data_IF_418504281493
#
_entry.id   IF_418504281493
#
_cell.length_a   1.000
_cell.length_b   1.000
_cell.length_c   1.000
_cell.angle_alpha   90.00
_cell.angle_beta   90.00
_cell.angle_gamma   90.00
#
_symmetry.space_group_name_H-M   'P 1'
#
loop_
_entity.id
_entity.type
_entity.pdbx_description
1 polymer ?
#
# COMPACT_ATOMS: atom_id res chain seq x y z
N UNK A 1 -18.52 12.46 0.12
CA UNK A 1 -18.87 13.35 1.37
C UNK A 1 -18.90 15.09 0.43
N UNK A 2 -20.39 14.64 -0.67
CA UNK A 2 -21.16 15.98 -1.09
C UNK A 2 -21.34 17.03 0.18
N UNK A 3 -21.89 16.34 1.30
CA UNK A 3 -22.57 17.00 2.32
C UNK A 3 -21.63 18.24 2.86
N UNK A 4 -20.29 17.55 2.92
CA UNK A 4 -19.30 19.03 3.78
C UNK A 4 -18.63 19.26 2.89
N UNK A 5 -18.52 19.16 1.99
CA UNK A 5 -18.27 20.57 0.82
C UNK A 5 -18.79 21.52 0.41
N UNK A 6 -20.49 21.20 0.12
CA UNK A 6 -21.45 21.95 0.63
C UNK A 6 -21.46 22.45 1.84
N UNK A 7 -21.55 22.26 2.94
CA UNK A 7 -20.77 23.32 4.30
C UNK A 7 -20.02 23.86 4.26
N UNK A 8 -18.82 23.52 4.10
CA UNK A 8 -17.30 24.34 3.55
C UNK A 8 -17.96 25.19 2.69
N UNK A 9 -18.57 25.13 1.43
CA UNK A 9 -18.73 26.29 -0.13
C UNK A 9 -19.41 27.63 1.33
N UNK A 10 -20.82 26.92 1.81
CA UNK A 10 -21.90 28.07 2.45
C UNK A 10 -20.97 28.82 3.22
N UNK A 11 -20.16 28.05 4.59
CA UNK A 11 -19.41 28.29 5.58
C UNK A 11 -18.72 29.63 5.18
N UNK A 12 -17.71 29.31 4.00
CA UNK A 12 -16.96 30.38 3.71
C UNK A 12 -17.12 31.20 2.49
N UNK A 13 -18.84 31.13 2.10
CA UNK A 13 -19.37 32.22 1.56
C UNK A 13 -20.06 33.31 2.37
N UNK A 14 -20.64 32.73 3.68
CA UNK A 14 -21.01 33.31 4.62
C UNK A 14 -20.00 33.95 5.62
N UNK A 15 -18.70 33.66 5.38
CA UNK A 15 -17.58 34.40 6.47
C UNK A 15 -17.79 33.90 8.07
N UNK A 16 -18.92 32.34 7.93
CA UNK A 16 -18.82 31.79 9.41
C UNK A 16 -17.95 31.22 9.66
N UNK A 17 -17.57 31.57 11.16
CA UNK A 17 -16.83 30.96 11.89
C UNK A 17 -16.53 29.34 12.19
N UNK A 18 -17.89 28.67 12.60
CA UNK A 18 -18.41 27.96 13.11
C UNK A 18 -19.88 27.29 12.13
N UNK A 19 -19.23 25.49 11.94
CA UNK A 19 -21.18 25.00 11.14
C UNK A 19 -21.62 24.31 12.58
N UNK A 20 -22.62 25.00 13.05
CA UNK A 20 -23.18 24.19 14.25
C UNK A 20 -24.32 23.12 13.64
N UNK A 21 -24.72 21.84 14.11
CA UNK A 21 -24.91 21.25 14.16
C UNK A 21 -25.99 20.63 15.26
N UNK A 22 -27.19 20.60 15.12
CA UNK A 22 -27.85 20.39 16.16
C UNK A 22 -28.14 18.05 16.30
N UNK A 23 -26.90 17.83 16.66
CA UNK A 23 -26.83 16.63 16.99
C UNK A 23 -27.06 16.55 18.23
N UNK A 24 -27.67 15.28 18.48
CA UNK A 24 -28.01 14.88 20.47
C UNK A 24 -27.84 13.92 20.76
N UNK A 25 -28.37 13.55 22.01
CA UNK A 25 -27.65 12.33 22.61
C UNK A 25 -28.25 11.15 21.87
N UNK A 26 -29.31 11.04 21.06
CA UNK A 26 -29.76 9.76 20.98
C UNK A 26 -28.64 9.84 19.14
N UNK A 27 -28.73 10.70 18.47
CA UNK A 27 -27.58 10.63 17.12
C UNK A 27 -26.21 10.10 17.68
N UNK A 28 -25.67 10.35 19.11
CA UNK A 28 -24.63 10.08 19.77
C UNK A 28 -24.61 8.02 19.53
N UNK A 29 -25.38 7.68 20.65
CA UNK A 29 -26.09 6.19 20.38
C UNK A 29 -25.82 5.32 19.10
N UNK A 30 -26.76 6.07 18.22
CA UNK A 30 -26.83 5.60 16.82
C UNK A 30 -25.17 6.04 16.58
N UNK A 31 -24.64 6.78 16.60
CA UNK A 31 -23.23 6.99 15.75
C UNK A 31 -22.24 5.46 16.62
N UNK A 32 -22.33 5.33 17.83
CA UNK A 32 -21.64 4.39 18.46
C UNK A 32 -21.68 3.08 18.13
N UNK A 33 -23.29 3.04 18.41
CA UNK A 33 -23.79 1.43 17.93
C UNK A 33 -23.46 1.02 16.28
N UNK A 34 -23.31 1.15 15.66
CA UNK A 34 -23.14 1.63 13.95
C UNK A 34 -21.55 1.19 13.93
N UNK A 35 -20.95 2.04 14.64
CA UNK A 35 -19.08 1.79 14.44
C UNK A 35 -18.81 0.66 15.35
N UNK A 36 -19.28 0.17 16.51
CA UNK A 36 -18.90 -0.78 17.09
C UNK A 36 -19.43 -2.09 16.36
N UNK A 37 -20.89 -2.19 15.75
CA UNK A 37 -20.89 -3.50 14.66
C UNK A 37 -20.79 -3.45 13.24
N UNK A 38 -19.73 -2.16 12.75
CA UNK A 38 -18.78 -2.62 11.79
C UNK A 38 -17.58 -3.42 12.17
N UNK A 39 -16.79 -2.78 13.21
CA UNK A 39 -15.73 -2.24 13.46
C UNK A 39 -15.48 -0.97 13.14
N UNK A 40 -14.47 -0.39 14.40
CA UNK A 40 -13.97 1.02 13.88
C UNK A 40 -12.60 1.01 14.72
N UNK A 41 -11.92 1.84 14.38
CA UNK A 41 -10.69 2.62 15.19
C UNK A 41 -11.42 3.37 16.87
N UNK A 42 -10.17 3.49 17.51
CA UNK A 42 -10.34 3.63 18.42
C UNK A 42 -11.25 4.96 19.02
N UNK A 43 -10.66 6.09 18.07
CA UNK A 43 -10.95 7.49 17.50
C UNK A 43 -12.17 7.49 17.10
N UNK A 44 -12.72 6.44 16.15
CA UNK A 44 -13.85 6.35 16.14
C UNK A 44 -15.14 5.76 17.04
N UNK A 45 -14.19 4.53 17.76
CA UNK A 45 -15.39 4.12 19.02
C UNK A 45 -15.70 5.40 20.48
N UNK A 46 -14.58 6.38 20.06
CA UNK A 46 -15.13 7.49 20.91
C UNK A 46 -16.39 8.43 20.30
N UNK A 47 -17.28 8.00 19.65
CA UNK A 47 -18.61 8.34 18.56
C UNK A 47 -18.47 10.12 17.99
N UNK A 48 -19.09 10.80 18.28
CA UNK A 48 -19.11 12.38 17.84
C UNK A 48 -18.07 13.04 18.77
N UNK A 49 -17.81 14.05 18.59
CA UNK A 49 -17.11 15.01 19.35
C UNK A 49 -17.92 16.51 19.67
N UNK A 50 -18.07 16.69 20.82
CA UNK A 50 -18.86 18.36 20.48
C UNK A 50 -18.19 19.44 19.83
N UNK A 51 -16.61 19.90 19.71
CA UNK A 51 -16.08 20.74 18.64
C UNK A 51 -14.94 19.58 18.22
N UNK A 52 -15.36 19.88 16.83
CA UNK A 52 -14.52 18.74 15.70
C UNK A 52 -13.95 20.30 14.93
N UNK A 53 -12.65 19.97 14.10
CA UNK A 53 -12.06 20.91 13.15
C UNK A 53 -11.89 19.79 11.98
N UNK A 54 -12.51 19.55 11.18
CA UNK A 54 -12.37 18.60 9.64
C UNK A 54 -12.19 19.31 8.68
N UNK A 55 -12.03 19.35 7.63
CA UNK A 55 -11.81 19.84 6.21
C UNK A 55 -11.79 21.24 6.06
N UNK A 56 -11.19 22.49 6.33
CA UNK A 56 -11.33 23.66 7.12
C UNK A 56 -12.55 24.07 7.71
N UNK A 57 -13.60 22.93 8.69
CA UNK A 57 -14.59 23.49 9.33
C UNK A 57 -14.74 23.18 10.52
N UNK A 58 -15.06 24.65 11.57
CA UNK A 58 -15.07 24.22 13.03
C UNK A 58 -16.53 23.96 13.44
N UNK A 59 -16.55 22.85 13.54
CA UNK A 59 -18.09 22.03 13.60
C UNK A 59 -18.45 22.31 15.59
N UNK A 60 -19.38 22.86 15.49
CA UNK A 60 -20.00 22.23 17.04
C UNK A 60 -21.24 21.72 17.16
N UNK A 61 -21.56 21.06 17.95
CA UNK A 61 -22.52 20.10 18.40
C UNK A 61 -23.21 20.43 19.86
N UNK A 62 -23.55 21.18 20.08
CA UNK A 62 -23.98 21.98 21.52
C UNK A 62 -25.44 20.91 21.98
N UNK A 63 -25.83 20.26 21.58
CA UNK A 63 -26.77 19.40 21.97
C UNK A 63 -26.59 18.37 22.11
N UNK A 64 -25.03 17.53 21.88
CA UNK A 64 -24.33 16.51 22.02
C UNK A 64 -25.01 15.40 23.69
N UNK A 65 -25.23 16.21 24.81
CA UNK A 65 -25.52 16.03 25.48
C UNK A 65 -26.75 15.87 26.40
N UNK A 66 -28.16 16.36 25.50
CA UNK A 66 -29.03 16.59 25.41
C UNK A 66 -30.26 15.55 24.36
N UNK A 67 -31.28 15.05 25.64
CA UNK A 67 -31.83 13.69 24.95
C UNK A 67 -32.75 14.73 24.01
N UNK A 68 -33.38 13.88 22.95
CA UNK A 68 -34.17 14.43 22.23
C UNK A 68 -35.58 15.45 22.08
N UNK A 69 -35.83 14.42 23.42
CA UNK A 69 -36.77 14.63 24.29
C UNK A 69 -36.91 16.35 25.18
N UNK A 70 -35.83 16.22 25.75
CA UNK A 70 -35.36 17.60 26.49
C UNK A 70 -35.26 19.10 25.28
N UNK A 71 -34.91 18.68 23.75
CA UNK A 71 -35.02 19.51 22.85
C UNK A 71 -36.49 20.10 22.63
N UNK A 72 -37.19 19.19 22.57
CA UNK A 72 -39.08 19.43 22.70
C UNK A 72 -39.53 20.03 23.40
N UNK A 73 -39.06 19.74 24.89
CA UNK A 73 -39.38 20.39 26.09
C UNK A 73 -39.69 21.53 25.78
N UNK A 74 -37.57 22.30 25.25
CA UNK A 74 -37.58 23.37 25.32
C UNK A 74 -37.75 24.00 24.01
N UNK A 75 -37.95 23.96 22.30
CA UNK A 75 -38.38 24.11 22.12
C UNK A 75 -40.06 24.57 21.91
N UNK A 76 -40.64 23.77 22.67
CA UNK A 76 -42.01 24.20 23.02
C UNK A 76 -42.44 25.22 23.88
N UNK A 77 -41.75 25.55 24.70
CA UNK A 77 -41.52 25.86 25.94
C UNK A 77 -41.04 27.68 25.25
N UNK A 78 -40.61 27.59 24.42
CA UNK A 78 -39.72 28.60 23.73
C UNK A 78 -40.48 29.22 22.41
N UNK A 79 -41.40 28.47 21.94
CA UNK A 79 -42.15 28.27 20.82
C UNK A 79 -41.18 28.81 19.24
N UNK A 80 -40.04 27.49 19.52
CA UNK A 80 -39.45 27.69 18.45
C UNK A 80 -39.89 26.84 17.15
N UNK A 81 -39.95 27.34 15.85
CA UNK A 81 -40.76 26.63 15.00
C UNK A 81 -39.57 25.09 14.50
N UNK A 82 -39.97 24.12 14.56
CA UNK A 82 -39.23 23.45 13.92
C UNK A 82 -39.93 22.27 13.21
N UNK A 83 -39.26 21.70 11.86
CA UNK A 83 -39.91 20.26 11.17
C UNK A 83 -39.44 19.04 11.19
N UNK A 84 -40.19 18.51 11.40
CA UNK A 84 -39.92 16.75 11.23
C UNK A 84 -39.36 16.57 9.74
N UNK A 85 -38.27 15.86 9.59
CA UNK A 85 -38.48 15.32 7.95
C UNK A 85 -39.04 13.19 8.03
N UNK A 86 -39.93 13.58 6.61
CA UNK A 86 -40.90 12.44 6.88
C UNK A 86 -39.92 11.10 6.58
N UNK A 87 -38.56 11.16 6.05
CA UNK A 87 -37.31 10.57 6.12
C UNK A 87 -37.05 9.84 7.16
N UNK A 88 -37.32 10.29 8.44
CA UNK A 88 -37.16 9.40 9.42
C UNK A 88 -37.56 8.66 9.97
N UNK A 89 -38.31 8.54 9.46
CA UNK A 89 -39.94 7.43 9.58
C UNK A 89 -39.52 5.66 9.11
N UNK A 90 -38.62 5.87 7.95
CA UNK A 90 -38.61 5.38 7.38
C UNK A 90 -37.44 4.17 7.50
N UNK A 91 -37.54 2.67 7.72
CA UNK A 91 -36.59 1.84 7.91
C UNK A 91 -35.56 1.06 6.95
N UNK A 92 -35.82 1.86 5.53
CA UNK A 92 -34.81 2.35 4.60
C UNK A 92 -33.10 2.13 5.20
N UNK A 93 -32.88 3.27 5.71
CA UNK A 93 -31.53 3.31 6.57
C UNK A 93 -31.31 2.93 7.57
N UNK A 94 -29.68 1.79 7.29
CA UNK A 94 -29.09 1.57 8.68
C UNK A 94 -29.92 2.19 9.97
N UNK A 95 -29.17 3.62 10.04
CA UNK A 95 -29.28 4.46 10.72
C UNK A 95 -30.45 4.39 11.52
N UNK A 96 -31.95 4.53 11.07
CA UNK A 96 -33.11 4.60 11.19
C UNK A 96 -33.66 3.68 11.59
N UNK A 97 -33.08 2.01 11.40
CA UNK A 97 -33.35 0.89 12.00
C UNK A 97 -32.82 0.73 13.78
N UNK A 98 -31.40 1.73 13.80
CA UNK A 98 -31.25 1.42 14.92
C UNK A 98 -32.01 2.83 15.52
N UNK A 99 -32.53 3.60 15.57
CA UNK A 99 -33.15 4.58 15.87
C UNK A 99 -34.73 3.87 16.62
N UNK A 100 -35.13 3.23 15.44
CA UNK A 100 -37.01 2.53 15.66
C UNK A 100 -36.77 1.62 16.34
N UNK A 101 -35.60 0.30 16.61
CA UNK A 101 -35.34 -0.76 17.09
C UNK A 101 -34.51 -1.34 18.39
N UNK A 102 -33.12 -0.43 18.01
CA UNK A 102 -32.15 -0.90 19.07
C UNK A 102 -32.66 0.34 20.54
N UNK A 103 -32.32 1.47 20.14
CA UNK A 103 -32.46 2.57 20.56
C UNK A 103 -33.22 2.26 21.83
N UNK A 104 -34.69 2.17 21.99
CA UNK A 104 -36.09 2.20 22.40
C UNK A 104 -35.81 1.16 23.19
N UNK A 105 -34.90 0.05 23.16
CA UNK A 105 -35.01 -1.24 23.45
C UNK A 105 -34.25 -1.22 24.78
N UNK A 106 -32.62 -0.58 24.69
CA UNK A 106 -32.00 -0.26 25.53
C UNK A 106 -32.30 1.17 26.55
N UNK A 107 -33.03 2.26 26.10
CA UNK A 107 -33.56 2.79 27.10
C UNK A 107 -35.02 2.56 27.76
N UNK A 108 -35.05 1.33 27.36
CA UNK A 108 -36.50 0.55 28.27
C UNK A 108 -35.43 -0.39 29.17
N UNK A 109 -34.91 -1.18 28.99
CA UNK A 109 -33.53 -2.03 30.10
C UNK A 109 -33.30 -0.53 31.19
N UNK A 110 -32.61 0.14 30.54
CA UNK A 110 -31.62 1.40 31.38
C UNK A 110 -31.79 3.14 30.55
N UNK A 111 -33.47 3.36 31.93
CA UNK A 111 -33.64 5.08 30.97
C UNK A 111 -32.32 5.90 30.81
N UNK A 112 -31.03 5.44 31.70
CA UNK A 112 -29.92 6.21 31.51
C UNK A 112 -29.06 5.80 30.53
N UNK A 113 -29.07 4.67 29.31
CA UNK A 113 -28.78 4.63 28.01
C UNK A 113 -27.85 5.75 27.47
N UNK A 114 -28.56 6.63 27.26
CA UNK A 114 -28.08 7.67 26.72
C UNK A 114 -27.00 8.20 27.36
N UNK A 115 -26.67 8.58 28.36
CA UNK A 115 -26.15 8.95 29.16
C UNK A 115 -24.50 8.32 29.58
N UNK A 116 -24.97 6.93 30.07
CA UNK A 116 -23.90 6.00 29.92
C UNK A 116 -23.30 5.56 28.85
N UNK A 117 -23.82 5.67 27.53
CA UNK A 117 -22.81 5.73 26.06
C UNK A 117 -22.18 7.08 26.00
N UNK A 118 -22.57 8.27 26.35
CA UNK A 118 -21.83 9.58 25.86
C UNK A 118 -20.67 9.33 27.14
N UNK A 119 -21.06 9.20 28.62
CA UNK A 119 -19.66 8.88 29.19
C UNK A 119 -18.42 8.11 28.67
N UNK A 120 -19.21 6.59 28.31
CA UNK A 120 -18.11 5.46 27.79
C UNK A 120 -17.64 6.17 26.54
N UNK A 121 -18.35 7.09 25.90
CA UNK A 121 -17.50 7.55 24.52
C UNK A 121 -16.63 8.88 24.73
N UNK A 122 -16.88 9.53 25.85
CA UNK A 122 -16.37 10.53 26.15
C UNK A 122 -14.66 9.66 27.35
N UNK A 123 -15.26 8.38 27.93
CA UNK A 123 -13.69 8.03 28.34
C UNK A 123 -12.50 7.48 27.41
N UNK A 124 -13.24 6.70 26.17
CA UNK A 124 -13.06 6.17 25.15
C UNK A 124 -11.72 7.71 24.30
N UNK A 125 -12.53 8.53 24.12
CA UNK A 125 -11.75 9.70 23.12
C UNK A 125 -10.86 10.47 24.38
N UNK A 126 -10.87 10.10 25.70
CA UNK A 126 -9.81 10.73 26.91
C UNK A 126 -8.80 9.93 26.90
N UNK A 127 -8.86 8.67 26.62
CA UNK A 127 -7.88 7.47 26.67
C UNK A 127 -6.92 7.58 25.07
N UNK A 128 -7.75 8.04 23.78
CA UNK A 128 -7.29 8.36 22.51
C UNK A 128 -6.59 8.99 22.78
N UNK A 129 -6.72 10.71 23.42
CA UNK A 129 -6.23 11.99 24.02
C UNK A 129 -4.87 12.01 24.62
N UNK A 130 -4.40 10.61 25.43
CA UNK A 130 -3.63 10.62 26.45
C UNK A 130 -2.51 9.62 25.08
N UNK A 131 -3.05 8.86 24.64
CA UNK A 131 -2.52 7.70 23.86
C UNK A 131 -1.69 8.50 22.29
N UNK A 132 -2.37 9.54 21.92
CA UNK A 132 -2.35 9.91 20.31
C UNK A 132 -0.66 10.75 19.96
N UNK A 133 -0.16 11.52 21.34
CA UNK A 133 0.95 11.85 21.17
C UNK A 133 2.17 10.67 21.59
N UNK A 134 1.72 10.02 22.33
CA UNK A 134 2.55 8.88 22.87
C UNK A 134 3.03 7.75 21.06
N UNK A 135 1.98 7.95 19.95
CA UNK A 135 1.62 7.36 18.94
C UNK A 135 2.18 7.71 18.36
N UNK A 136 2.21 9.10 18.03
CA UNK A 136 2.83 10.13 16.87
C UNK A 136 4.37 10.58 17.29
N UNK A 137 4.78 10.52 18.35
CA UNK A 137 6.16 10.62 18.66
C UNK A 137 6.74 9.06 18.24
N UNK A 138 6.38 8.00 18.47
CA UNK A 138 6.93 6.47 17.96
C UNK A 138 6.92 6.41 16.60
N UNK A 139 6.02 7.02 15.88
CA UNK A 139 5.94 7.49 14.37
C UNK A 139 6.53 7.83 13.41
N UNK A 140 7.36 9.16 14.24
CA UNK A 140 8.88 10.05 13.91
C UNK A 140 9.86 9.21 14.17
N UNK A 141 9.68 7.89 15.10
CA UNK A 141 10.73 7.37 15.70
C UNK A 141 11.24 6.36 14.73
N UNK A 142 9.86 5.64 14.21
CA UNK A 142 10.35 4.29 13.51
C UNK A 142 9.73 4.27 12.16
N UNK A 143 9.38 5.27 11.69
CA UNK A 143 8.82 5.40 10.23
C UNK A 143 9.54 6.41 9.57
N UNK A 144 9.86 6.08 8.51
CA UNK A 144 10.24 7.04 7.57
C UNK A 144 9.16 7.48 6.07
N UNK A 145 8.73 8.59 6.00
CA UNK A 145 7.77 9.22 4.99
C UNK A 145 8.31 9.70 4.15
N UNK A 146 8.09 9.05 2.86
CA UNK A 146 7.99 9.54 1.21
C UNK A 146 6.69 9.81 0.34
N UNK A 147 6.37 10.72 -0.40
CA UNK A 147 4.75 10.88 -1.43
C UNK A 147 4.37 9.90 -1.81
N UNK A 148 4.77 8.39 -1.64
CA UNK A 148 4.33 7.05 -1.80
C UNK A 148 4.60 5.68 -1.49
N UNK A 149 5.57 6.06 -0.19
CA UNK A 149 6.25 4.73 0.44
C UNK A 149 6.56 5.54 1.81
N UNK A 150 6.25 4.68 2.38
CA UNK A 150 6.52 4.71 4.07
C UNK A 150 7.21 3.18 4.37
N UNK A 151 8.33 3.96 5.11
CA UNK A 151 9.36 2.56 5.32
C UNK A 151 9.64 2.45 7.16
N UNK A 152 10.05 1.28 7.54
CA UNK A 152 10.67 1.18 8.61
C UNK A 152 11.54 0.20 9.16
N UNK A 153 12.08 -0.32 9.99
CA UNK A 153 13.01 -1.30 10.03
C UNK A 153 12.51 -2.72 11.13
N UNK A 154 12.35 -3.75 10.67
CA UNK A 154 11.64 -4.82 10.99
C UNK A 154 12.06 -5.29 12.88
N UNK A 155 13.70 -4.54 13.35
CA UNK A 155 13.95 -5.29 14.49
C UNK A 155 13.05 -4.17 15.04
N UNK A 156 13.57 -2.95 14.98
CA UNK A 156 12.91 -1.66 15.92
C UNK A 156 11.49 -1.63 16.06
N UNK A 157 10.92 -2.15 15.34
CA UNK A 157 9.80 -2.24 15.29
C UNK A 157 9.14 -3.60 16.04
N UNK A 158 9.63 -4.29 15.98
CA UNK A 158 9.35 -5.60 16.57
C UNK A 158 9.57 -5.46 18.33
N UNK A 159 10.50 -4.51 18.66
CA UNK A 159 10.58 -3.95 19.82
C UNK A 159 9.49 -3.53 20.70
N UNK A 160 8.56 -3.27 20.04
CA UNK A 160 7.78 -2.20 20.40
C UNK A 160 7.05 -3.62 20.87
N UNK A 161 5.89 -3.94 22.05
CA UNK A 161 4.76 -4.01 22.47
C UNK A 161 3.65 -4.62 21.21
N UNK A 162 3.15 -5.51 21.54
CA UNK A 162 2.29 -6.17 20.02
C UNK A 162 0.98 -5.14 19.66
N UNK A 163 0.77 -4.85 20.71
CA UNK A 163 -0.74 -3.55 21.05
C UNK A 163 -0.01 -2.03 20.38
N UNK A 164 1.30 -2.19 21.18
CA UNK A 164 1.65 -0.95 20.14
C UNK A 164 1.88 -1.08 18.64
N UNK A 165 1.94 -1.87 18.22
CA UNK A 165 2.53 -2.53 17.00
C UNK A 165 1.06 -2.19 15.58
N UNK A 166 0.18 -3.29 16.55
CA UNK A 166 -1.41 -2.74 16.34
C UNK A 166 -1.85 -1.36 15.83
N UNK A 167 -1.43 -0.57 16.87
CA UNK A 167 -2.52 0.68 16.90
C UNK A 167 -0.80 1.64 15.81
N UNK A 168 0.07 1.12 16.01
CA UNK A 168 1.11 2.25 15.05
C UNK A 168 0.65 1.98 13.23
N UNK A 169 0.49 0.72 13.40
CA UNK A 169 0.27 0.25 11.70
C UNK A 169 -1.12 0.61 11.45
N UNK A 170 -2.45 1.00 12.11
CA UNK A 170 -3.14 1.07 11.92
C UNK A 170 -3.13 2.62 11.81
N UNK A 171 -2.95 3.38 12.45
CA UNK A 171 -2.55 4.97 11.98
C UNK A 171 -1.51 5.37 10.87
N UNK A 172 -0.79 4.22 10.36
CA UNK A 172 -0.27 4.55 9.21
C UNK A 172 -0.68 4.28 8.15
N UNK A 173 -1.94 3.25 8.15
CA UNK A 173 -2.77 2.78 7.39
C UNK A 173 -3.85 3.74 7.03
N UNK A 174 -4.26 4.41 8.09
CA UNK A 174 -5.67 5.48 8.16
C UNK A 174 -4.76 6.84 7.27
N UNK A 175 -3.76 7.30 7.55
CA UNK A 175 -2.69 8.48 6.86
C UNK A 175 -2.33 8.20 5.69
N UNK A 176 -2.68 6.33 5.06
CA UNK A 176 -2.17 6.64 3.34
C UNK A 176 -3.86 6.41 2.73
N UNK A 177 -5.02 6.64 3.62
CA UNK A 177 -6.16 6.56 3.08
C UNK A 177 -6.73 5.18 2.58
N UNK A 178 -6.17 4.14 3.52
CA UNK A 178 -6.57 2.37 3.62
C UNK A 178 -6.96 2.18 4.71
N UNK A 179 -7.75 1.47 4.64
CA UNK A 179 -8.20 0.93 5.65
C UNK A 179 -8.19 -1.05 5.15
N UNK A 180 -7.68 -1.56 6.04
CA UNK A 180 -7.80 -3.27 5.77
C UNK A 180 -8.79 -3.70 7.40
N UNK A 181 -8.80 -4.81 6.97
CA UNK A 181 -9.47 -6.34 7.96
C UNK A 181 -8.56 -5.90 8.90
N UNK A 182 -9.52 -6.94 9.76
CA UNK A 182 -8.30 -7.33 11.04
C UNK A 182 -7.54 -9.18 10.77
N UNK A 183 -7.69 -9.47 9.64
CA UNK A 183 -7.38 -10.89 9.17
C UNK A 183 -6.60 -10.21 8.57
N UNK A 184 -6.30 -8.96 7.54
CA UNK A 184 -5.23 -8.40 7.12
C UNK A 184 -3.82 -7.78 8.15
N UNK A 185 -4.35 -7.07 8.89
CA UNK A 185 -3.62 -6.52 9.98
C UNK A 185 -3.03 -7.58 10.64
N UNK A 186 -3.52 -8.80 11.16
CA UNK A 186 -2.81 -10.17 11.21
C UNK A 186 -1.55 -10.28 10.69
N UNK A 187 -2.31 -10.79 9.46
CA UNK A 187 -1.21 -10.87 8.07
C UNK A 187 0.21 -10.43 7.85
N UNK A 188 0.24 -9.10 8.32
CA UNK A 188 1.21 -7.87 7.81
C UNK A 188 1.80 -8.14 8.87
N UNK A 189 1.46 -8.61 10.48
CA UNK A 189 2.16 -8.61 11.32
C UNK A 189 3.02 -10.01 11.44
N UNK A 190 2.29 -11.16 11.22
CA UNK A 190 3.26 -12.49 10.81
C UNK A 190 4.24 -11.78 9.68
N UNK A 191 4.11 -11.65 8.65
CA UNK A 191 4.68 -11.29 8.08
C UNK A 191 6.03 -10.54 8.06
N UNK A 192 5.99 -9.47 8.72
CA UNK A 192 6.91 -8.66 9.91
C UNK A 192 7.82 -9.43 10.59
N UNK A 193 6.83 -10.38 11.42
CA UNK A 193 7.83 -11.14 12.52
C UNK A 193 8.56 -12.27 11.56
N UNK A 194 8.05 -12.59 10.69
CA UNK A 194 8.59 -13.73 9.43
C UNK A 194 9.95 -13.94 9.23
N UNK A 195 10.94 -15.02 9.79
CA UNK A 195 11.99 -15.32 8.72
C UNK A 195 12.39 -15.34 7.44
N UNK A 196 11.42 -14.62 6.67
CA UNK A 196 11.68 -15.03 4.82
C UNK A 196 12.52 -13.76 4.75
N UNK A 197 12.90 -13.72 4.00
CA UNK A 197 14.20 -12.66 3.36
C UNK A 197 12.81 -11.34 2.31
N UNK A 198 12.05 -12.18 1.79
CA UNK A 198 11.62 -11.31 1.01
C UNK A 198 9.67 -11.53 0.85
N UNK A 199 8.82 -11.21 1.48
CA UNK A 199 7.63 -11.03 1.13
C UNK A 199 7.00 -9.45 0.58
N UNK A 200 5.90 -9.55 -0.28
CA UNK A 200 4.78 -8.88 -0.67
C UNK A 200 3.34 -9.34 0.22
N UNK A 201 2.74 -8.56 0.54
CA UNK A 201 1.14 -8.56 0.50
C UNK A 201 0.35 -7.23 -0.67
N UNK A 202 -0.52 -7.86 -1.17
CA UNK A 202 -1.16 -6.69 -1.43
C UNK A 202 -2.15 -6.39 -0.72
N UNK A 203 -2.73 -5.10 -0.50
CA UNK A 203 -3.48 -4.16 0.28
C UNK A 203 -4.59 -3.59 -0.64
N UNK A 204 -5.25 -2.64 -0.20
CA UNK A 204 -6.91 -2.28 -1.37
C UNK A 204 -5.97 -1.15 -1.45
N UNK A 205 -6.95 -0.15 -2.20
CA UNK A 205 -6.54 1.30 -3.13
C UNK A 205 -4.84 0.83 -3.82
N UNK A 206 -4.58 0.01 -3.92
CA UNK A 206 -3.12 -0.07 -4.77
C UNK A 206 -2.03 -0.15 -4.10
N UNK A 207 -1.98 -0.49 -2.46
CA UNK A 207 -1.24 0.12 -1.74
C UNK A 207 -0.28 -1.81 -1.73
N UNK A 208 0.36 -1.97 -1.31
CA UNK A 208 1.48 -3.22 -1.36
C UNK A 208 2.34 -2.70 -0.07
N UNK A 209 2.37 -4.10 0.96
CA UNK A 209 3.35 -4.64 2.03
C UNK A 209 4.32 -4.83 1.37
N UNK A 210 5.72 -4.80 2.03
CA UNK A 210 6.65 -5.47 1.30
C UNK A 210 7.64 -5.55 2.57
N UNK A 211 8.23 -6.58 2.35
CA UNK A 211 9.58 -7.04 3.87
C UNK A 211 10.57 -7.19 2.54
N UNK A 212 11.61 -6.61 2.99
CA UNK A 212 13.13 -6.95 2.17
C UNK A 212 14.22 -6.62 2.78
N UNK A 213 14.42 -7.92 3.46
CA UNK A 213 15.32 -8.70 4.09
C UNK A 213 15.15 -7.76 6.05
N UNK A 214 15.54 -6.76 6.65
CA UNK A 214 15.08 -5.62 7.47
C UNK A 214 14.40 -4.79 7.57
N UNK A 215 14.59 -4.42 6.34
CA UNK A 215 13.41 -3.17 5.64
C UNK A 215 12.20 -3.74 5.63
N UNK A 216 10.88 -3.14 6.25
CA UNK A 216 9.68 -3.10 5.93
C UNK A 216 9.35 -2.09 5.33
N UNK A 217 8.57 -1.87 4.23
CA UNK A 217 7.59 -0.43 3.76
C UNK A 217 6.29 -0.90 3.24
N UNK A 218 5.41 0.14 2.97
CA UNK A 218 4.07 0.28 2.35
C UNK A 218 4.62 1.27 1.11
N UNK A 219 3.81 0.56 0.30
CA UNK A 219 4.53 1.38 -1.51
C UNK A 219 3.16 1.24 -2.14
N UNK A 220 2.71 2.69 -2.48
CA UNK A 220 1.23 2.62 -3.44
C UNK A 220 2.22 1.60 -4.89
N UNK A 221 2.15 0.91 -5.66
CA UNK A 221 2.66 0.51 -6.78
C UNK A 221 1.65 0.90 -7.98
N UNK A 222 2.51 1.70 -8.74
CA UNK A 222 2.11 1.39 -10.08
C UNK A 222 2.44 0.29 -10.51
N UNK A 223 1.30 -0.83 -11.05
CA UNK A 223 1.58 -2.18 -11.39
C UNK A 223 2.36 -1.83 -12.76
N UNK A 224 3.36 -1.80 -12.77
CA UNK A 224 4.43 -2.01 -14.42
C UNK A 224 3.81 -3.17 -14.96
N UNK A 225 2.61 -3.25 -15.34
CA UNK A 225 2.82 -4.12 -16.40
C UNK A 225 3.64 -4.67 -17.33
N UNK A 226 4.52 -5.53 -17.39
CA UNK A 226 5.99 -5.98 -18.28
C UNK A 226 5.71 -6.37 -19.08
N UNK A 227 5.53 -5.37 -20.10
CA UNK A 227 5.66 -6.20 -21.78
C UNK A 227 6.00 -7.39 -21.92
N UNK A 228 5.03 -8.57 -22.29
CA UNK A 228 5.73 -9.67 -22.72
C UNK A 228 6.60 -9.73 -24.19
N UNK A 229 7.26 -8.84 -24.43
CA UNK A 229 8.14 -8.45 -25.36
C UNK A 229 9.37 -9.08 -25.61
N UNK A 230 9.91 -9.81 -26.94
CA UNK A 230 10.39 -10.64 -27.32
C UNK A 230 11.10 -10.37 -28.60
N UNK A 231 12.52 -10.20 -28.53
CA UNK A 231 13.28 -9.77 -30.10
C UNK A 231 14.34 -10.99 -30.33
N UNK A 232 13.53 -11.46 -31.80
CA UNK A 232 14.28 -12.71 -32.30
C UNK A 232 15.51 -11.85 -33.26
N UNK A 233 16.92 -12.31 -33.09
CA UNK A 233 17.64 -11.69 -34.13
C UNK A 233 18.03 -12.80 -34.94
N UNK A 234 17.53 -13.43 -35.92
CA UNK A 234 17.34 -14.23 -37.57
C UNK A 234 19.01 -14.57 -37.55
N UNK A 235 19.72 -13.40 -37.55
CA UNK A 235 20.83 -13.02 -38.00
C UNK A 235 21.77 -12.40 -37.48
N UNK A 236 23.26 -13.21 -37.57
CA UNK A 236 24.68 -12.25 -37.80
C UNK A 236 24.54 -10.70 -38.16
N UNK A 237 23.94 -9.82 -37.88
CA UNK A 237 23.62 -8.58 -38.54
C UNK A 237 23.56 -7.03 -37.43
N UNK A 238 24.63 -6.33 -37.53
CA UNK A 238 24.43 -4.91 -36.99
C UNK A 238 23.20 -4.86 -36.80
N UNK A 239 22.99 -4.89 -35.37
CA UNK A 239 21.08 -4.83 -34.91
C UNK A 239 21.59 -3.20 -33.74
N UNK A 240 20.36 -2.57 -33.82
CA UNK A 240 20.28 -2.14 -32.28
C UNK A 240 18.69 -2.04 -32.08
N UNK A 241 18.70 -2.69 -30.92
CA UNK A 241 17.27 -2.58 -29.83
C UNK A 241 17.28 -1.61 -29.12
N UNK A 242 16.38 -0.66 -28.32
CA UNK A 242 15.97 0.42 -27.41
C UNK A 242 14.74 -0.39 -26.84
N UNK A 243 14.62 -1.14 -25.86
CA UNK A 243 13.28 -1.94 -25.25
C UNK A 243 13.00 -0.25 -24.47
N UNK A 244 13.55 0.74 -24.29
CA UNK A 244 12.99 1.76 -23.49
C UNK A 244 14.22 2.67 -24.08
N UNK A 245 13.60 4.18 -23.08
CA UNK A 245 14.44 4.90 -22.94
C UNK A 245 16.00 5.15 -22.49
N UNK A 246 16.11 3.88 -21.40
CA UNK A 246 17.02 3.52 -20.20
C UNK A 246 17.49 2.37 -21.01
N UNK A 247 17.30 1.85 -21.81
CA UNK A 247 18.07 0.44 -22.01
C UNK A 247 18.54 0.67 -23.62
N UNK A 248 19.41 -0.10 -23.53
CA UNK A 248 20.37 -0.77 -25.23
C UNK A 248 20.68 -1.50 -24.92
N UNK A 249 20.23 -2.67 -26.13
CA UNK A 249 21.10 -3.42 -26.41
C UNK A 249 21.81 -3.38 -27.77
N UNK A 250 23.20 -3.79 -27.81
CA UNK A 250 23.72 -3.69 -29.73
C UNK A 250 24.23 -5.23 -29.98
N UNK A 251 24.05 -5.70 -31.17
CA UNK A 251 24.90 -6.31 -32.03
C UNK A 251 25.50 -5.65 -33.06
N UNK A 252 26.94 -5.87 -32.78
CA UNK A 252 27.93 -5.79 -34.06
C UNK A 252 29.14 -6.46 -34.11
N UNK A 253 29.73 -6.01 -35.18
CA UNK A 253 30.51 -6.57 -35.81
C UNK A 253 31.93 -6.01 -34.79
N UNK A 254 31.90 -4.35 -34.53
CA UNK A 254 32.80 -3.96 -34.64
C UNK A 254 32.84 -4.01 -32.56
N UNK A 255 34.04 -2.75 -32.38
CA UNK A 255 34.36 -2.62 -31.18
C UNK A 255 33.10 -1.87 -30.29
N UNK A 256 32.38 -2.30 -29.04
CA UNK A 256 31.72 -1.35 -28.07
C UNK A 256 32.29 -0.57 -26.56
N UNK A 257 32.10 -0.02 -26.38
CA UNK A 257 32.39 0.92 -25.11
C UNK A 257 31.67 0.31 -23.80
N UNK A 258 30.46 -0.64 -24.02
CA UNK A 258 29.59 -1.02 -23.28
C UNK A 258 30.35 -1.89 -22.42
N UNK A 259 30.33 -1.81 -20.84
CA UNK A 259 30.93 -2.57 -19.69
C UNK A 259 30.17 -4.04 -19.78
N UNK A 260 28.96 -4.30 -20.33
CA UNK A 260 28.79 -5.75 -20.62
C UNK A 260 28.93 -6.32 -21.88
N UNK A 261 29.25 -7.42 -22.17
CA UNK A 261 29.62 -7.74 -23.39
C UNK A 261 30.06 -8.92 -23.59
N UNK A 262 28.99 -9.66 -24.38
CA UNK A 262 28.87 -11.05 -25.08
C UNK A 262 29.38 -10.84 -26.24
N UNK A 263 30.24 -12.14 -26.71
CA UNK A 263 30.43 -12.57 -27.84
C UNK A 263 29.63 -13.98 -28.28
N UNK A 264 28.97 -13.98 -29.24
CA UNK A 264 27.88 -13.96 -30.16
C UNK A 264 28.07 -15.07 -31.26
N UNK A 265 27.97 -15.92 -31.83
CA UNK A 265 28.65 -16.69 -33.13
C UNK A 265 27.01 -17.07 -34.46
N UNK A 266 27.45 -17.29 -35.47
CA UNK A 266 27.11 -17.37 -36.27
C UNK A 266 25.94 -18.86 -35.88
N UNK A 267 26.39 -19.90 -35.30
CA UNK A 267 26.15 -20.76 -34.77
C UNK A 267 24.88 -20.75 -33.50
N UNK A 268 25.08 -19.77 -32.76
CA UNK A 268 23.93 -19.23 -31.68
C UNK A 268 22.38 -18.43 -32.17
N UNK A 269 22.82 -18.56 -33.30
CA UNK A 269 21.48 -17.74 -34.01
C UNK A 269 20.40 -18.84 -34.80
N UNK A 270 18.87 -18.27 -34.42
CA UNK A 270 18.49 -17.41 -33.76
C UNK A 270 18.53 -16.88 -32.35
N UNK A 271 18.97 -15.75 -31.99
CA UNK A 271 19.35 -15.17 -30.75
C UNK A 271 18.18 -14.86 -30.73
N UNK A 272 17.23 -15.00 -29.20
CA UNK A 272 15.94 -14.48 -28.82
C UNK A 272 16.32 -13.39 -27.66
N UNK A 273 15.86 -12.11 -27.12
CA UNK A 273 16.17 -11.48 -26.16
C UNK A 273 14.32 -10.98 -25.80
N UNK A 274 14.42 -11.90 -24.40
CA UNK A 274 13.21 -11.96 -23.50
C UNK A 274 13.46 -11.55 -22.20
N UNK A 275 12.12 -10.80 -21.12
CA UNK A 275 12.64 -11.34 -20.25
C UNK A 275 12.50 -12.39 -18.90
N UNK A 276 12.85 -12.36 -18.11
CA UNK A 276 13.08 -14.19 -17.81
C UNK A 276 11.75 -14.68 -17.22
N UNK A 277 11.96 -16.35 -17.12
CA UNK A 277 10.25 -16.59 -17.03
C UNK A 277 10.88 -17.96 -16.00
N UNK A 278 9.44 -18.36 -14.96
CA UNK A 278 9.79 -18.87 -14.22
C UNK A 278 10.43 -20.59 -14.61
N UNK A 279 11.00 -21.29 -14.05
CA UNK A 279 11.85 -22.13 -14.80
C UNK A 279 13.11 -22.11 -15.43
N UNK A 280 13.29 -21.04 -16.20
CA UNK A 280 14.78 -20.59 -16.35
C UNK A 280 16.19 -21.14 -16.23
N UNK A 281 16.92 -21.39 -16.30
CA UNK A 281 18.09 -22.04 -16.05
C UNK A 281 19.25 -21.55 -16.65
N UNK A 282 20.38 -21.06 -16.09
CA UNK A 282 21.98 -20.54 -16.85
C UNK A 282 23.19 -21.96 -16.87
N UNK A 283 24.17 -21.88 -17.04
CA UNK A 283 25.19 -22.87 -17.29
C UNK A 283 25.89 -22.38 -15.73
N UNK A 284 26.53 -22.82 -15.35
CA UNK A 284 27.36 -22.34 -14.40
C UNK A 284 28.99 -22.70 -14.99
N UNK A 285 28.93 -23.85 -15.20
CA UNK A 285 30.66 -24.48 -16.28
C UNK A 285 30.40 -24.59 -17.73
N UNK A 286 31.47 -25.06 -17.78
CA UNK A 286 31.96 -24.85 -19.43
C UNK A 286 31.64 -26.10 -19.90
N UNK A 287 31.25 -27.20 -19.40
CA UNK A 287 31.07 -28.42 -19.77
C UNK A 287 29.34 -28.46 -19.90
N UNK A 288 28.73 -27.13 -19.60
CA UNK A 288 26.96 -27.38 -19.21
C UNK A 288 26.32 -28.58 -18.26
N UNK A 289 27.84 -28.84 -17.54
CA UNK A 289 27.22 -29.81 -16.86
C UNK A 289 26.15 -29.61 -15.68
N UNK A 290 26.61 -28.43 -15.05
CA UNK A 290 25.88 -27.62 -13.84
C UNK A 290 25.24 -26.44 -14.37
N UNK A 291 24.02 -26.38 -13.80
CA UNK A 291 22.68 -25.65 -14.21
C UNK A 291 22.33 -24.73 -12.61
N UNK A 292 22.12 -23.48 -12.69
CA UNK A 292 21.42 -23.40 -11.74
C UNK A 292 19.97 -22.44 -12.26
N UNK A 293 19.04 -22.55 -11.57
CA UNK A 293 17.53 -21.70 -11.73
C UNK A 293 18.08 -20.45 -11.04
N UNK A 294 17.21 -19.44 -12.81
CA UNK A 294 17.49 -17.81 -12.23
C UNK A 294 16.99 -17.45 -11.10
N UNK A 295 15.72 -18.21 -10.15
CA UNK A 295 15.24 -17.55 -9.25
C UNK A 295 16.16 -17.63 -8.23
N UNK A 296 16.90 -19.29 -8.01
CA UNK A 296 17.93 -18.82 -7.26
C UNK A 296 18.83 -18.27 -7.08
N UNK A 297 19.59 -17.98 -8.44
CA UNK A 297 20.59 -17.03 -8.90
C UNK A 297 20.55 -15.22 -8.35
N UNK A 298 18.68 -15.20 -9.02
CA UNK A 298 18.45 -13.81 -8.43
C UNK A 298 18.28 -13.63 -7.00
N UNK A 299 18.05 -14.56 -6.00
CA UNK A 299 17.83 -14.84 -5.06
C UNK A 299 19.53 -14.30 -4.52
N UNK A 300 20.28 -15.06 -4.35
CA UNK A 300 21.48 -14.90 -4.18
C UNK A 300 22.37 -13.71 -4.21
N UNK A 301 22.07 -13.34 -5.43
CA UNK A 301 22.41 -11.91 -6.11
C UNK A 301 21.65 -11.01 -5.44
N UNK A 302 20.65 -11.30 -4.32
CA UNK A 302 19.69 -9.74 -4.01
C UNK A 302 19.09 -8.82 -4.36
N UNK A 303 18.75 -9.83 -5.70
CA UNK A 303 17.79 -9.09 -6.62
C UNK A 303 16.72 -8.79 -6.13
N UNK A 304 16.01 -7.80 -5.89
CA UNK A 304 14.31 -7.97 -5.70
C UNK A 304 13.28 -8.26 -6.66
N UNK A 305 12.60 -8.77 -5.63
CA UNK A 305 11.20 -9.88 -6.76
C UNK A 305 10.69 -9.13 -7.96
N UNK A 306 10.58 -7.96 -7.73
CA UNK A 306 9.80 -6.73 -8.69
C UNK A 306 10.84 -6.87 -10.11
N UNK A 307 11.87 -6.75 -9.78
CA UNK A 307 13.07 -6.64 -10.24
C UNK A 307 13.25 -7.91 -11.38
N UNK A 308 13.10 -8.44 -10.58
CA UNK A 308 13.59 -9.70 -11.45
C UNK A 308 12.64 -9.94 -12.89
N UNK A 309 11.63 -9.69 -12.80
CA UNK A 309 10.34 -9.84 -14.08
C UNK A 309 11.04 -8.95 -15.15
N UNK A 310 11.48 -7.66 -14.73
CA UNK A 310 12.50 -6.93 -15.82
C UNK A 310 13.41 -7.17 -16.48
N UNK A 311 14.58 -8.30 -16.22
CA UNK A 311 15.23 -8.53 -16.48
C UNK A 311 15.49 -9.10 -17.82
N UNK A 312 16.38 -8.74 -18.64
CA UNK A 312 16.33 -9.33 -20.14
C UNK A 312 17.30 -10.37 -19.71
N UNK A 313 17.08 -11.38 -20.77
CA UNK A 313 17.85 -12.87 -20.71
C UNK A 313 18.27 -13.04 -22.57
N UNK A 314 19.51 -13.72 -22.66
CA UNK A 314 20.15 -14.05 -24.10
C UNK A 314 19.53 -15.34 -24.11
N UNK A 315 19.08 -16.07 -25.18
CA UNK A 315 18.31 -17.19 -24.91
C UNK A 315 19.00 -17.58 -27.02
N UNK A 316 19.66 -18.94 -26.99
CA UNK A 316 20.09 -19.67 -28.06
C UNK A 316 19.21 -19.97 -28.60
N UNK A 317 19.66 -20.67 -30.17
CA UNK A 317 18.98 -21.27 -30.70
C UNK A 317 18.40 -22.73 -30.32
N UNK A 318 18.77 -23.17 -29.38
CA UNK A 318 18.47 -24.23 -28.70
C UNK A 318 18.00 -24.11 -27.33
N UNK A 319 17.41 -23.27 -27.21
CA UNK A 319 16.59 -23.11 -26.15
C UNK A 319 17.49 -22.69 -24.64
N UNK A 320 19.03 -22.67 -24.67
CA UNK A 320 19.39 -22.26 -23.43
C UNK A 320 19.62 -20.49 -23.11
N UNK A 321 19.73 -20.53 -21.78
CA UNK A 321 19.97 -19.06 -21.69
C UNK A 321 21.01 -18.90 -21.48
N UNK A 322 21.87 -17.74 -22.43
CA UNK A 322 23.32 -17.26 -22.57
C UNK A 322 23.80 -16.47 -21.47
N UNK A 323 23.14 -15.45 -21.34
CA UNK A 323 23.34 -14.19 -20.50
C UNK A 323 21.90 -14.23 -19.94
N UNK A 324 22.23 -13.06 -18.15
CA UNK A 324 21.29 -12.69 -17.86
C UNK A 324 21.78 -11.04 -18.15
N UNK A 325 21.39 -10.07 -19.13
CA UNK A 325 22.20 -9.34 -19.22
C UNK A 325 22.28 -7.84 -18.31
N UNK A 326 23.73 -7.51 -18.51
CA UNK A 326 24.26 -6.55 -17.48
C UNK A 326 24.06 -7.05 -16.17
N UNK A 327 24.25 -8.43 -16.02
CA UNK A 327 24.62 -9.12 -14.89
C UNK A 327 25.81 -10.60 -14.70
N UNK A 328 25.40 -11.41 -16.34
CA UNK A 328 26.19 -12.91 -15.67
C UNK A 328 25.91 -12.90 -17.28
N UNK A 329 26.80 -14.06 -18.03
CA UNK A 329 27.07 -14.75 -18.74
C UNK A 329 27.23 -16.01 -18.82
N UNK A 330 26.71 -17.29 -19.15
CA UNK A 330 26.77 -18.54 -18.97
C UNK A 330 28.28 -18.95 -19.40
N UNK A 331 29.02 -19.30 -18.44
CA UNK A 331 30.74 -20.54 -18.91
C UNK A 331 30.19 -21.65 -19.12
N UNK A 332 30.82 -21.77 -20.73
CA UNK A 332 31.67 -21.02 -21.51
C UNK A 332 31.13 -20.52 -22.77
N UNK A 333 32.24 -18.92 -22.75
CA UNK A 333 32.18 -18.47 -24.22
C UNK A 333 33.57 -19.24 -24.45
N UNK A 334 33.30 -20.48 -24.93
CA UNK A 334 34.56 -20.72 -26.02
C UNK A 334 35.36 -19.96 -26.70
N UNK A 335 36.48 -19.67 -26.35
CA UNK A 335 37.21 -18.45 -27.63
C UNK A 335 37.98 -19.43 -28.65
N UNK A 336 37.37 -20.14 -29.24
CA UNK A 336 37.63 -20.70 -30.29
C UNK A 336 37.96 -19.65 -31.34
N UNK A 337 38.82 -19.52 -32.16
CA UNK A 337 39.25 -18.44 -33.40
C UNK A 337 37.50 -19.19 -34.53
N UNK A 338 36.34 -18.67 -34.02
CA UNK A 338 35.29 -18.98 -35.23
C UNK A 338 35.55 -17.58 -36.03
N UNK A 339 35.60 -17.44 -37.13
CA UNK A 339 34.91 -16.78 -38.05
C UNK A 339 33.72 -16.42 -37.95
N UNK A 340 33.67 -14.65 -38.03
CA UNK A 340 32.08 -14.56 -37.81
C UNK A 340 31.69 -13.78 -36.73
N UNK A 341 31.98 -13.61 -35.60
CA UNK A 341 32.13 -13.22 -34.57
C UNK A 341 31.38 -11.85 -34.10
N UNK A 342 30.54 -12.06 -33.71
CA UNK A 342 29.55 -10.27 -33.42
C UNK A 342 29.93 -10.23 -31.69
N UNK A 343 29.51 -9.21 -31.42
CA UNK A 343 29.43 -8.73 -29.98
C UNK A 343 27.89 -8.55 -29.74
N UNK A 344 27.39 -8.57 -28.20
CA UNK A 344 26.16 -8.28 -28.07
C UNK A 344 26.77 -7.38 -26.93
N UNK A 345 26.24 -6.16 -26.79
CA UNK A 345 25.93 -5.44 -25.85
C UNK A 345 24.95 -4.62 -25.36
N UNK A 346 24.89 -4.52 -23.59
CA UNK A 346 23.86 -4.10 -22.99
C UNK A 346 24.04 -2.88 -22.09
N UNK A 347 23.40 -1.38 -22.16
CA UNK A 347 23.66 -0.87 -21.30
C UNK A 347 22.27 0.27 -20.80
N UNK A 348 22.38 0.08 -19.23
CA UNK A 348 21.20 0.40 -18.82
C UNK A 348 21.30 1.81 -18.36
N UNK A 349 21.02 3.22 -18.38
CA UNK A 349 21.42 4.30 -17.72
C UNK A 349 20.97 4.22 -16.29
N UNK A 350 20.30 3.87 -16.16
CA UNK A 350 20.11 4.07 -14.49
C UNK A 350 19.92 2.91 -13.38
N UNK A 351 21.03 1.82 -13.93
CA UNK A 351 21.20 0.56 -13.54
C UNK A 351 22.85 1.06 -13.57
N UNK A 352 23.84 0.83 -12.15
CA UNK A 352 25.10 0.28 -12.11
C UNK A 352 25.44 -0.85 -12.67
N UNK A 353 25.69 -1.58 -13.57
CA UNK A 353 25.83 -2.90 -13.88
C UNK A 353 27.02 -3.55 -13.05
N UNK A 354 26.59 -4.11 -12.24
CA UNK A 354 27.30 -5.30 -11.37
C UNK A 354 27.65 -6.34 -11.86
N UNK A 355 28.78 -6.25 -12.86
CA UNK A 355 29.30 -7.51 -13.58
C UNK A 355 30.06 -7.90 -12.27
N UNK A 356 29.79 -9.17 -11.95
CA UNK A 356 30.56 -10.08 -11.28
C UNK A 356 31.80 -10.73 -11.82
N UNK A 357 32.50 -10.72 -12.21
CA UNK A 357 34.09 -11.43 -12.67
C UNK A 357 33.57 -12.37 -12.32
#
# INVERSE_FOLDING_TARGET
DFRYDFFRAVTKKHEADYLVLAHHQDDQMETVLMKWSRGSTLEGLSGMKEKRYVKELNILRPFLSYEKKELYQEAKKYDVPYLEDESNESDDYTRNRYRHHVIPFLKEENPNAGSHFQKSAQMIADAVACLMPILEEKQEQLFQRGKKKVTFHQEAFLKEPIEMQRLLLQQVLMQMDTTISVVQMEQILEKIGSDKAQLTLDLPNGWKFKKRYEECSFEKGRQKVVPNIEYVLEKPEDTLIRPNEDEQILLTAGKTASEFTIPVYPKDFPLTIRHAKPGDKIALDASETKHQKLSRWFINSKIPLEERKEIWVLEDASKKIRAILGYRYAKPLFFEEETGKMILSYENKTRCTHVKK
#
